data_IF_758690243512
#
_entry.id   IF_758690243512
#
_cell.length_a   1.000
_cell.length_b   1.000
_cell.length_c   1.000
_cell.angle_alpha   90.00
_cell.angle_beta   90.00
_cell.angle_gamma   90.00
#
_symmetry.space_group_name_H-M   'P 1'
#
loop_
_entity.id
_entity.type
_entity.pdbx_description
1 polymer ?
#
# COMPACT_ATOMS: atom_id res chain seq x y z
N UNK A 1 -39.32 53.92 -0.40
CA UNK A 1 -40.53 54.75 -0.24
C UNK A 1 -41.80 53.86 -0.75
N UNK A 2 -42.59 53.37 -0.05
CA UNK A 2 -44.12 52.92 0.09
C UNK A 2 -44.40 51.99 -0.47
N UNK A 3 -45.03 50.56 -0.46
CA UNK A 3 -45.53 50.21 0.33
C UNK A 3 -47.43 50.02 -0.51
N UNK A 4 -48.08 48.78 0.68
CA UNK A 4 -49.81 48.39 0.07
C UNK A 4 -49.68 46.91 -0.91
N UNK A 5 -49.63 45.94 -0.65
CA UNK A 5 -50.51 45.22 0.17
C UNK A 5 -52.32 45.52 -0.24
N UNK A 6 -53.11 44.02 -0.38
CA UNK A 6 -53.97 43.36 -0.32
C UNK A 6 -54.02 42.10 -0.34
N UNK A 7 -55.21 41.93 0.77
CA UNK A 7 -55.24 40.09 1.34
C UNK A 7 -56.85 39.64 0.34
N UNK A 8 -57.08 38.32 0.25
CA UNK A 8 -57.95 37.47 0.35
C UNK A 8 -57.62 36.14 0.77
N UNK A 9 -57.86 35.05 1.77
CA UNK A 9 -58.59 34.94 2.56
C UNK A 9 -59.48 34.12 2.33
N UNK A 10 -59.84 32.43 2.63
CA UNK A 10 -60.86 31.83 2.87
C UNK A 10 -61.95 31.15 2.16
N UNK A 11 -62.01 29.25 2.24
CA UNK A 11 -62.85 28.30 2.62
C UNK A 11 -62.06 26.98 2.24
N UNK A 12 -61.97 25.97 3.39
CA UNK A 12 -62.67 25.51 3.94
C UNK A 12 -63.75 25.48 4.04
N UNK A 13 -64.96 24.13 3.57
CA UNK A 13 -64.57 23.23 4.31
C UNK A 13 -65.65 21.69 3.56
N UNK A 14 -65.26 20.54 3.95
CA UNK A 14 -65.91 18.97 4.80
C UNK A 14 -66.42 18.64 3.76
N UNK A 15 -66.77 17.58 4.33
CA UNK A 15 -67.58 15.96 4.81
C UNK A 15 -67.03 14.95 4.17
N UNK A 16 -66.09 13.93 4.84
CA UNK A 16 -66.82 12.78 5.62
C UNK A 16 -67.20 11.46 5.42
N UNK A 17 -66.68 10.40 5.71
CA UNK A 17 -67.29 9.18 6.11
C UNK A 17 -67.03 8.12 5.15
N UNK A 18 -66.85 7.04 5.84
CA UNK A 18 -66.40 5.92 6.97
C UNK A 18 -66.22 4.80 6.63
N UNK A 19 -65.72 3.81 7.38
CA UNK A 19 -65.66 2.67 7.46
C UNK A 19 -65.06 1.47 6.80
N UNK A 20 -64.28 0.11 6.89
CA UNK A 20 -64.17 -0.46 8.05
C UNK A 20 -62.86 -1.52 7.39
N UNK A 21 -62.01 -2.08 8.42
CA UNK A 21 -61.30 -3.46 8.33
C UNK A 21 -62.02 -4.44 8.46
N UNK A 22 -61.63 -5.90 7.92
CA UNK A 22 -60.32 -6.40 8.68
C UNK A 22 -58.93 -7.13 8.39
N UNK A 23 -58.56 -7.38 9.04
CA UNK A 23 -57.31 -8.38 8.91
C UNK A 23 -57.10 -9.63 8.56
N UNK A 24 -55.71 -10.11 7.55
CA UNK A 24 -55.61 -10.94 7.80
C UNK A 24 -54.18 -11.17 7.01
N UNK A 25 -53.00 -11.61 7.71
CA UNK A 25 -51.93 -12.14 6.69
C UNK A 25 -50.53 -11.56 6.81
N UNK A 26 -49.60 -11.57 8.01
CA UNK A 26 -48.62 -11.13 8.33
C UNK A 26 -47.37 -11.65 7.32
N UNK A 27 -47.19 -11.19 6.51
CA UNK A 27 -45.67 -11.76 5.45
C UNK A 27 -44.48 -10.92 5.70
N UNK A 28 -44.12 -11.44 7.23
CA UNK A 28 -43.00 -10.92 7.93
C UNK A 28 -41.74 -11.45 6.70
N UNK A 29 -41.13 -11.36 5.70
CA UNK A 29 -40.42 -12.16 4.84
C UNK A 29 -39.12 -12.08 5.83
N UNK A 30 -38.94 -13.17 6.61
CA UNK A 30 -37.63 -13.28 7.19
C UNK A 30 -36.16 -12.87 6.62
N UNK A 31 -35.82 -12.01 6.88
CA UNK A 31 -34.53 -11.83 6.71
C UNK A 31 -33.52 -12.94 7.95
N UNK A 32 -33.25 -13.86 7.18
CA UNK A 32 -32.10 -14.72 7.83
C UNK A 32 -30.83 -14.21 8.07
N UNK A 33 -30.24 -14.03 9.14
CA UNK A 33 -29.12 -13.66 9.60
C UNK A 33 -28.12 -14.31 8.88
N UNK A 34 -26.96 -13.37 8.41
CA UNK A 34 -25.73 -14.00 7.71
C UNK A 34 -24.91 -14.97 8.49
N UNK A 35 -24.31 -16.40 8.11
CA UNK A 35 -23.97 -17.18 8.90
C UNK A 35 -22.60 -16.39 9.37
N UNK A 36 -22.32 -16.83 10.59
CA UNK A 36 -21.40 -16.03 11.68
C UNK A 36 -20.11 -16.36 10.47
N UNK A 37 -19.46 -14.82 10.06
CA UNK A 37 -18.07 -15.44 9.11
C UNK A 37 -17.03 -16.39 10.30
N UNK A 38 -17.15 -17.75 9.72
CA UNK A 38 -16.03 -18.69 10.53
C UNK A 38 -15.21 -17.76 10.90
N UNK A 39 -14.61 -17.61 12.11
CA UNK A 39 -13.55 -16.97 12.97
C UNK A 39 -12.10 -17.85 11.98
N UNK A 40 -11.81 -17.62 10.84
CA UNK A 40 -10.72 -17.99 10.42
C UNK A 40 -9.57 -18.24 11.43
N UNK A 41 -9.18 -19.44 12.00
CA UNK A 41 -8.52 -19.34 12.48
C UNK A 41 -6.68 -19.09 12.46
N UNK A 42 -6.72 -17.50 13.18
CA UNK A 42 -5.60 -15.97 12.55
C UNK A 42 -4.40 -17.09 12.66
N UNK A 43 -3.54 -18.34 11.46
CA UNK A 43 -2.72 -18.51 11.24
C UNK A 43 -1.77 -17.80 12.16
N UNK A 44 -1.10 -17.94 12.92
CA UNK A 44 -0.40 -16.89 13.16
C UNK A 44 0.65 -16.37 12.20
N UNK A 45 1.34 -15.46 11.25
CA UNK A 45 2.08 -15.24 10.82
C UNK A 45 3.20 -15.80 10.81
N UNK A 46 3.41 -17.13 10.31
CA UNK A 46 4.85 -17.24 11.26
C UNK A 46 6.07 -16.89 10.10
N UNK A 47 6.64 -15.54 10.46
CA UNK A 47 7.61 -14.91 9.59
C UNK A 47 8.80 -16.10 9.39
N UNK A 48 8.78 -16.49 8.37
CA UNK A 48 9.81 -17.66 7.80
C UNK A 48 9.33 -17.81 6.09
N UNK A 49 9.20 -17.01 5.87
CA UNK A 49 9.00 -16.70 4.12
C UNK A 49 7.91 -17.47 3.66
N UNK A 50 6.92 -16.45 2.80
CA UNK A 50 6.25 -16.35 1.92
C UNK A 50 6.36 -17.96 1.05
N UNK A 51 7.00 -18.12 0.97
CA UNK A 51 7.40 -19.26 -0.12
C UNK A 51 8.68 -20.29 0.18
N UNK A 52 8.87 -20.22 1.52
CA UNK A 52 9.93 -21.37 2.27
C UNK A 52 9.73 -21.77 3.30
N UNK A 53 10.05 -22.85 3.73
CA UNK A 53 9.83 -23.66 4.53
C UNK A 53 10.95 -23.11 6.51
N UNK A 54 11.79 -22.00 5.89
CA UNK A 54 12.24 -21.43 7.18
C UNK A 54 11.14 -21.23 8.13
N UNK A 55 11.91 -20.46 9.04
CA UNK A 55 11.17 -20.25 10.63
C UNK A 55 11.64 -19.52 11.38
N UNK A 56 12.77 -18.43 10.46
CA UNK A 56 13.85 -17.15 11.26
C UNK A 56 13.33 -15.94 11.68
N UNK A 57 13.22 -16.10 12.38
CA UNK A 57 12.57 -14.80 13.12
C UNK A 57 13.25 -13.29 13.41
N UNK A 58 14.27 -13.28 12.66
CA UNK A 58 15.40 -11.67 12.84
C UNK A 58 14.74 -10.76 11.58
N UNK A 59 14.46 -9.93 12.88
CA UNK A 59 13.82 -8.39 12.31
C UNK A 59 14.34 -7.28 13.09
N UNK A 60 14.62 -5.74 12.36
CA UNK A 60 15.07 -5.23 13.37
C UNK A 60 13.79 -4.70 14.48
N UNK A 61 14.54 -4.58 15.76
CA UNK A 61 13.79 -4.21 16.72
C UNK A 61 13.79 -2.72 16.93
N UNK A 62 12.81 -1.82 16.61
CA UNK A 62 12.72 -0.30 16.86
C UNK A 62 12.56 0.16 18.60
N UNK A 63 13.56 1.28 19.01
CA UNK A 63 13.16 1.28 20.04
C UNK A 63 11.91 1.77 20.46
N UNK A 64 11.55 1.69 22.08
CA UNK A 64 10.34 2.63 22.35
C UNK A 64 10.20 3.68 21.96
N UNK A 65 11.16 4.53 22.55
CA UNK A 65 11.19 6.17 22.42
C UNK A 65 11.03 6.62 21.35
N UNK A 66 10.31 7.41 20.58
CA UNK A 66 9.82 7.74 19.29
C UNK A 66 10.69 9.33 18.58
N UNK A 67 10.71 9.79 20.20
CA UNK A 67 11.72 11.07 20.03
C UNK A 67 12.81 11.42 19.77
N UNK A 68 13.51 12.28 19.13
CA UNK A 68 14.79 12.01 18.43
C UNK A 68 15.83 12.70 19.60
N UNK A 69 17.41 11.71 19.71
CA UNK A 69 18.28 11.81 21.07
C UNK A 69 18.62 13.43 20.81
N UNK A 70 18.87 13.94 22.19
CA UNK A 70 19.57 15.20 22.40
C UNK A 70 20.53 15.61 21.70
N UNK A 71 21.01 14.74 21.54
CA UNK A 71 22.83 15.14 21.08
C UNK A 71 22.59 15.18 19.34
N UNK A 72 21.26 14.81 18.84
CA UNK A 72 21.03 14.94 17.22
C UNK A 72 21.25 16.16 17.24
N UNK A 73 21.79 16.95 16.71
CA UNK A 73 21.65 18.53 16.89
C UNK A 73 21.48 19.10 15.13
N UNK A 74 21.02 18.00 14.36
CA UNK A 74 20.66 17.90 12.80
C UNK A 74 19.17 18.33 12.72
N UNK A 75 18.96 19.61 12.03
CA UNK A 75 17.58 20.09 11.91
C UNK A 75 16.69 19.23 10.78
N UNK A 76 15.43 19.15 10.67
CA UNK A 76 14.43 17.98 9.49
C UNK A 76 14.96 18.85 8.48
N UNK A 77 15.32 20.06 8.26
CA UNK A 77 15.48 20.33 6.49
C UNK A 77 16.73 19.95 6.28
N UNK A 78 17.77 19.84 7.39
CA UNK A 78 19.32 19.36 6.80
C UNK A 78 18.92 18.27 6.46
N UNK A 79 18.17 17.07 7.15
CA UNK A 79 18.03 15.80 6.44
C UNK A 79 16.92 15.31 5.45
N UNK A 80 16.07 16.32 4.77
CA UNK A 80 15.54 16.23 3.69
C UNK A 80 16.10 16.82 2.66
N UNK A 81 16.71 17.50 2.77
CA UNK A 81 18.12 18.24 1.86
C UNK A 81 19.48 17.06 1.23
N UNK A 82 19.52 16.41 2.38
CA UNK A 82 20.56 15.27 2.06
C UNK A 82 20.01 13.91 1.62
N UNK A 83 18.47 13.83 2.29
CA UNK A 83 17.83 12.84 1.56
C UNK A 83 17.60 12.71 -0.30
N UNK A 84 17.19 14.50 -0.53
CA UNK A 84 16.83 14.81 -2.27
C UNK A 84 18.78 14.19 -2.95
N UNK A 85 19.74 15.27 -2.37
CA UNK A 85 21.25 14.84 -2.37
C UNK A 85 21.60 13.26 -3.07
N UNK A 86 20.94 12.36 -2.01
CA UNK A 86 21.08 10.64 -2.48
C UNK A 86 20.45 10.21 -3.02
N UNK A 87 18.90 11.24 -3.69
CA UNK A 87 17.93 10.67 -4.13
C UNK A 87 18.25 11.10 -5.91
N UNK A 88 18.88 12.25 -6.02
CA UNK A 88 19.59 12.81 -7.43
C UNK A 88 20.75 11.98 -7.85
N UNK A 89 21.70 11.50 -6.85
CA UNK A 89 22.53 9.74 -6.96
C UNK A 89 22.12 8.62 -7.96
N UNK A 90 21.00 8.66 -7.46
CA UNK A 90 20.28 7.68 -7.90
C UNK A 90 20.09 6.39 -6.73
N UNK A 91 20.30 6.78 -5.44
CA UNK A 91 20.42 6.23 -4.51
C UNK A 91 18.64 5.29 -3.99
N UNK A 92 18.52 3.77 -3.73
CA UNK A 92 17.28 3.44 -3.32
C UNK A 92 16.79 4.38 -1.88
N UNK A 93 15.77 4.40 -2.24
CA UNK A 93 15.11 4.99 -0.64
C UNK A 93 15.57 3.85 0.93
N UNK A 94 15.66 2.97 0.39
CA UNK A 94 16.30 1.72 1.19
C UNK A 94 17.60 2.07 1.61
N UNK A 95 18.65 2.27 0.49
CA UNK A 95 20.03 2.41 1.00
C UNK A 95 20.20 4.29 1.48
N UNK A 96 19.62 4.97 0.81
CA UNK A 96 19.21 6.23 1.77
C UNK A 96 19.26 5.80 3.20
N UNK A 97 18.04 5.41 3.64
CA UNK A 97 18.07 4.91 5.05
C UNK A 97 18.86 4.35 6.07
N UNK A 98 19.69 3.65 5.02
CA UNK A 98 21.13 2.68 5.49
C UNK A 98 22.35 4.11 6.12
N UNK A 99 22.44 5.04 5.09
CA UNK A 99 23.57 5.74 5.08
C UNK A 99 23.29 7.23 5.96
N UNK A 100 22.40 7.39 6.09
CA UNK A 100 21.71 8.06 7.06
C UNK A 100 21.55 7.81 8.54
N UNK A 101 21.72 6.33 8.71
CA UNK A 101 21.68 5.58 10.10
C UNK A 101 23.56 5.68 10.13
N UNK A 102 24.22 4.86 9.48
CA UNK A 102 25.82 4.77 9.35
C UNK A 102 26.39 6.08 9.63
N UNK A 103 26.27 6.59 8.90
CA UNK A 103 26.98 8.03 8.59
C UNK A 103 26.96 9.16 9.37
N UNK A 104 25.60 9.45 9.58
CA UNK A 104 25.07 10.59 9.87
C UNK A 104 24.27 10.33 11.58
N UNK A 105 24.57 8.64 11.85
CA UNK A 105 23.66 8.89 12.95
C UNK A 105 22.47 8.53 13.22
N UNK A 106 21.61 9.23 12.45
CA UNK A 106 20.10 9.29 11.89
C UNK A 106 19.65 8.18 12.19
N UNK A 107 19.05 7.46 13.11
CA UNK A 107 18.59 6.15 13.41
C UNK A 107 16.99 5.94 12.70
N UNK A 108 16.64 7.39 12.70
CA UNK A 108 14.96 6.94 12.57
C UNK A 108 14.23 8.22 11.59
N UNK A 109 14.31 8.45 10.26
CA UNK A 109 13.55 9.48 9.24
C UNK A 109 12.79 9.88 10.08
N UNK A 110 12.12 9.44 10.45
CA UNK A 110 10.32 9.13 10.71
C UNK A 110 10.40 10.18 11.97
N UNK A 111 11.31 9.84 13.22
CA UNK A 111 11.46 10.57 14.58
C UNK A 111 12.17 11.98 14.40
N UNK A 112 12.73 12.31 13.34
CA UNK A 112 13.06 13.84 13.31
C UNK A 112 12.13 14.61 12.26
N UNK A 113 12.03 14.39 10.95
CA UNK A 113 11.16 15.06 10.01
C UNK A 113 9.41 14.61 10.42
N UNK A 114 9.39 13.88 11.24
CA UNK A 114 7.73 13.28 11.17
C UNK A 114 7.09 12.23 10.19
N UNK A 115 7.85 12.71 8.68
CA UNK A 115 7.62 11.76 7.53
C UNK A 115 8.71 10.76 7.13
N UNK A 116 8.03 9.68 6.64
CA UNK A 116 8.86 8.89 5.94
C UNK A 116 9.47 9.28 4.62
N UNK A 117 10.82 8.50 4.53
CA UNK A 117 11.76 9.00 3.19
C UNK A 117 11.04 9.21 1.91
N UNK A 118 9.73 7.62 1.01
CA UNK A 118 9.19 8.04 0.45
C UNK A 118 8.38 9.19 -0.12
N UNK A 119 7.68 9.77 1.19
CA UNK A 119 6.92 10.72 1.22
C UNK A 119 7.55 12.09 0.91
N UNK A 120 8.80 12.02 1.27
CA UNK A 120 9.64 13.39 0.85
C UNK A 120 10.12 13.07 -0.65
N UNK A 121 10.32 12.07 -1.01
CA UNK A 121 10.95 12.35 -2.14
C UNK A 121 9.77 12.22 -3.02
N UNK A 122 8.31 12.09 -2.60
CA UNK A 122 7.25 12.16 -3.58
C UNK A 122 7.24 13.61 -3.22
N UNK A 123 7.06 14.63 -2.34
CA UNK A 123 6.88 15.99 -2.43
C UNK A 123 7.91 16.85 -2.95
N UNK A 124 8.83 16.24 -3.18
CA UNK A 124 10.09 16.82 -4.43
C UNK A 124 10.13 16.35 -5.54
N UNK A 125 9.09 15.08 -6.24
CA UNK A 125 8.97 14.72 -7.38
C UNK A 125 9.91 13.97 -7.25
N UNK A 126 10.68 13.36 -6.91
CA UNK A 126 12.08 12.66 -7.32
C UNK A 126 11.51 11.39 -6.71
N UNK A 127 10.52 10.79 -6.65
CA UNK A 127 9.65 9.45 -6.48
C UNK A 127 10.61 8.49 -7.57
N UNK A 128 10.62 6.81 -7.18
CA UNK A 128 10.43 6.26 -8.73
C UNK A 128 9.42 5.81 -9.28
N UNK A 129 9.01 5.72 -9.90
CA UNK A 129 7.85 5.31 -11.04
C UNK A 129 7.71 3.84 -10.69
N UNK A 130 8.34 3.27 -10.49
CA UNK A 130 8.44 1.73 -10.48
C UNK A 130 8.79 1.71 -8.55
N UNK A 131 7.63 1.21 -7.82
CA UNK A 131 8.28 0.57 -6.55
C UNK A 131 9.32 -0.29 -6.22
N UNK A 132 10.51 0.15 -6.04
CA UNK A 132 11.68 -0.68 -5.26
C UNK A 132 11.33 -1.86 -4.68
N UNK A 133 10.92 -2.35 -4.54
CA UNK A 133 10.08 -4.30 -4.16
C UNK A 133 10.02 -4.82 -5.51
N UNK A 134 9.40 -3.78 -6.26
CA UNK A 134 9.17 -4.96 -7.50
C UNK A 134 9.84 -4.47 -8.64
N UNK A 135 10.80 -3.62 -8.89
CA UNK A 135 11.87 -3.16 -9.11
C UNK A 135 13.11 -4.74 -9.40
N UNK A 136 13.62 -4.85 -7.64
CA UNK A 136 14.55 -5.78 -7.41
C UNK A 136 14.11 -7.15 -7.44
N UNK A 137 12.95 -7.36 -7.42
CA UNK A 137 12.14 -8.72 -8.20
C UNK A 137 12.74 -9.03 -9.64
N UNK A 138 12.06 -8.05 -10.22
CA UNK A 138 11.87 -8.27 -11.67
C UNK A 138 13.39 -8.01 -12.27
N UNK A 139 14.41 -7.55 -11.10
CA UNK A 139 16.14 -7.67 -11.45
C UNK A 139 16.75 -9.48 -11.48
N UNK A 140 16.03 -9.66 -10.72
CA UNK A 140 16.27 -10.92 -10.16
C UNK A 140 15.80 -11.75 -10.81
N UNK A 141 14.42 -11.82 -11.23
CA UNK A 141 14.02 -12.62 -12.29
C UNK A 141 14.56 -12.68 -13.88
N UNK A 142 15.32 -11.49 -14.48
CA UNK A 142 15.78 -11.20 -15.22
C UNK A 142 16.83 -11.65 -15.41
N UNK A 143 17.49 -11.56 -14.02
CA UNK A 143 19.28 -12.28 -14.12
C UNK A 143 19.29 -14.38 -13.59
N UNK A 144 18.14 -15.12 -13.00
CA UNK A 144 17.69 -15.72 -13.42
C UNK A 144 17.35 -16.56 -14.61
N UNK A 145 16.64 -15.78 -15.73
CA UNK A 145 16.64 -16.10 -16.94
C UNK A 145 17.92 -16.21 -17.92
N UNK A 146 18.42 -15.08 -17.83
CA UNK A 146 19.90 -15.18 -17.91
C UNK A 146 21.34 -16.61 -18.09
N UNK A 147 20.74 -16.58 -16.78
CA UNK A 147 20.65 -17.80 -15.95
C UNK A 147 21.34 -19.47 -16.93
N UNK A 148 19.33 -19.32 -17.16
CA UNK A 148 18.38 -20.35 -17.70
C UNK A 148 19.18 -20.35 -19.34
N UNK A 149 19.02 -19.33 -20.13
CA UNK A 149 19.72 -19.48 -20.85
C UNK A 149 20.52 -20.24 -21.41
N UNK A 150 21.70 -19.80 -20.70
CA UNK A 150 23.08 -20.81 -20.91
C UNK A 150 22.63 -22.11 -20.19
N UNK A 151 22.05 -22.26 -19.17
CA UNK A 151 21.85 -23.76 -18.19
C UNK A 151 20.68 -24.00 -18.45
N UNK A 152 20.29 -24.64 -19.53
CA UNK A 152 19.05 -25.01 -19.49
C UNK A 152 18.13 -25.93 -18.62
N UNK A 153 19.66 -27.14 -18.39
CA UNK A 153 18.85 -28.64 -17.60
C UNK A 153 18.55 -27.71 -15.76
N UNK A 154 19.44 -26.86 -15.37
CA UNK A 154 18.87 -26.34 -14.15
C UNK A 154 17.63 -26.74 -13.50
N UNK A 155 17.25 -27.29 -12.87
CA UNK A 155 15.58 -27.20 -12.68
C UNK A 155 15.39 -27.18 -11.29
N UNK A 156 16.32 -26.24 -10.56
CA UNK A 156 16.21 -26.08 -9.01
C UNK A 156 16.13 -24.43 -9.26
N UNK A 157 16.62 -23.97 -10.39
CA UNK A 157 16.52 -22.39 -10.77
C UNK A 157 15.04 -22.33 -11.48
N UNK A 158 14.89 -23.27 -12.47
CA UNK A 158 13.32 -23.08 -12.82
C UNK A 158 12.67 -22.76 -11.68
N UNK A 159 12.57 -23.10 -10.65
CA UNK A 159 11.38 -23.69 -9.53
C UNK A 159 11.71 -22.38 -9.15
N UNK A 160 13.01 -21.70 -8.83
CA UNK A 160 12.83 -20.90 -8.00
C UNK A 160 12.67 -19.32 -9.18
N UNK A 161 12.39 -19.34 -10.43
CA UNK A 161 12.12 -18.37 -10.91
C UNK A 161 10.52 -18.36 -10.85
N UNK A 162 9.90 -19.62 -10.66
CA UNK A 162 8.40 -19.78 -10.90
C UNK A 162 7.90 -18.82 -9.86
N UNK A 163 8.76 -19.13 -8.32
CA UNK A 163 8.19 -18.52 -7.10
C UNK A 163 8.90 -17.09 -6.84
N UNK A 164 10.04 -16.55 -8.07
CA UNK A 164 9.81 -14.89 -8.12
C UNK A 164 8.90 -14.28 -8.98
N UNK A 165 8.38 -14.99 -9.82
CA UNK A 165 7.12 -14.29 -11.15
C UNK A 165 6.21 -14.47 -10.23
N UNK A 166 5.59 -15.51 -9.44
CA UNK A 166 4.41 -15.64 -8.53
C UNK A 166 4.59 -14.14 -7.41
N UNK A 167 5.33 -14.06 -6.78
CA UNK A 167 5.80 -12.85 -6.08
C UNK A 167 5.57 -11.52 -6.66
N UNK A 168 6.08 -11.34 -8.17
CA UNK A 168 6.02 -10.20 -8.85
C UNK A 168 4.51 -10.26 -9.01
N UNK A 169 3.61 -10.81 -9.35
CA UNK A 169 2.16 -11.16 -9.80
C UNK A 169 1.41 -11.12 -8.43
N UNK A 170 1.52 -11.16 -7.26
CA UNK A 170 1.16 -10.65 -6.26
C UNK A 170 1.56 -8.99 -5.85
N UNK A 171 2.53 -8.71 -6.33
CA UNK A 171 2.96 -7.47 -5.55
C UNK A 171 2.17 -6.35 -6.70
N UNK A 172 1.88 -6.80 -8.12
CA UNK A 172 1.67 -6.17 -8.96
C UNK A 172 -0.10 -5.91 -8.46
N UNK A 173 -0.36 -6.82 -8.28
CA UNK A 173 -2.14 -6.84 -7.69
C UNK A 173 -2.87 -5.95 -6.73
N UNK A 174 -1.87 -6.41 -6.21
CA UNK A 174 -1.59 -5.14 -4.93
C UNK A 174 -0.93 -3.95 -5.08
N UNK A 175 -0.29 -3.66 -5.69
CA UNK A 175 0.05 -2.01 -6.51
C UNK A 175 -0.85 -1.19 -7.37
N UNK A 176 -1.93 -1.94 -8.32
CA UNK A 176 -2.76 -2.14 -9.28
C UNK A 176 -3.89 -1.55 -8.19
N UNK A 177 -4.40 -2.29 -7.06
CA UNK A 177 -5.46 -1.81 -5.85
C UNK A 177 -4.90 -0.46 -5.38
N UNK A 178 -3.86 -0.40 -4.75
CA UNK A 178 -3.45 0.83 -4.40
C UNK A 178 -3.13 1.72 -4.76
N UNK A 179 -3.41 1.75 -6.44
CA UNK A 179 -3.55 2.77 -7.50
C UNK A 179 -2.02 3.31 -7.84
N UNK A 180 -0.94 2.48 -7.23
CA UNK A 180 0.60 2.85 -7.19
C UNK A 180 1.16 2.93 -8.67
N UNK A 181 0.47 1.87 -9.29
CA UNK A 181 0.79 1.34 -10.43
C UNK A 181 -0.79 1.70 -11.59
N UNK A 182 -0.33 1.85 -13.02
CA UNK A 182 -2.02 2.15 -13.39
C UNK A 182 -2.37 0.66 -13.84
N UNK A 183 -3.41 0.27 -14.44
CA UNK A 183 -4.48 -1.04 -14.19
C UNK A 183 -3.82 -1.61 -15.13
N UNK A 184 -2.88 -1.12 -16.38
CA UNK A 184 -2.46 -1.70 -17.86
C UNK A 184 -1.67 -2.28 -17.40
N UNK A 185 -0.55 -1.99 -16.41
CA UNK A 185 0.51 -2.23 -16.07
C UNK A 185 0.36 -3.70 -15.95
N UNK A 186 1.45 -4.87 -16.60
CA UNK A 186 1.72 -6.65 -16.81
C UNK A 186 3.13 -6.72 -16.72
N UNK A 187 3.12 -7.73 -15.98
CA UNK A 187 4.91 -8.11 -16.72
C UNK A 187 4.97 -8.80 -17.45
N UNK A 188 5.80 -8.95 -18.68
CA UNK A 188 5.90 -9.38 -19.26
C UNK A 188 7.75 -9.34 -19.62
N UNK A 189 8.03 -10.88 -19.37
CA UNK A 189 9.52 -11.52 -19.57
C UNK A 189 10.65 -11.17 -20.64
N UNK A 190 9.88 -10.27 -21.63
CA UNK A 190 10.80 -9.70 -22.81
C UNK A 190 11.13 -8.57 -22.87
N UNK A 191 10.49 -7.90 -21.95
CA UNK A 191 10.16 -6.26 -21.60
C UNK A 191 11.06 -6.20 -20.22
N UNK A 192 10.93 -6.85 -19.68
CA UNK A 192 11.58 -6.70 -18.34
C UNK A 192 13.17 -6.75 -18.51
N UNK A 193 13.93 -6.50 -19.04
CA UNK A 193 15.20 -5.84 -19.25
C UNK A 193 15.46 -5.35 -19.66
N UNK A 194 14.57 -4.53 -20.18
CA UNK A 194 14.45 -2.78 -20.91
C UNK A 194 14.47 -1.50 -19.71
N UNK A 195 12.91 -2.41 -18.52
CA UNK A 195 12.61 -1.61 -17.44
C UNK A 195 13.98 -1.55 -16.09
N UNK A 196 14.86 -2.27 -16.28
CA UNK A 196 16.01 -3.27 -15.10
C UNK A 196 17.11 -2.51 -16.12
N UNK A 197 17.35 -2.27 -17.06
CA UNK A 197 18.84 -1.82 -17.20
C UNK A 197 19.43 -0.39 -16.71
#
# INVERSE_FOLDING_TARGET
>A
MNAANTLTANSFQHIQGLCSAPLHSKCHSALSPPPPRSAGHRKAATMGRMHSRGKGISASALPYKRTPPSWLKISSQDVEESICKFAKKGLTPSQIGVILRDSHGIAQVKSVTGSKILRILKAHGLAPEIPEDLYHLIKKAVAIRKHLERNRKDKDSKFRLILVESRIHRLARYYKKTKKLPPVWKYESTTASTLVA
#
